data_IF_457121208123
#
_entry.id   IF_457121208123
#
_cell.length_a   1.000
_cell.length_b   1.000
_cell.length_c   1.000
_cell.angle_alpha   90.00
_cell.angle_beta   90.00
_cell.angle_gamma   90.00
#
_symmetry.space_group_name_H-M   'P 1'
#
loop_
_entity.id
_entity.type
_entity.pdbx_description
1 polymer ?
#
# COMPACT_ATOMS: atom_id res chain seq x y z
N UNK A 1 -5.71 15.54 -10.89
CA UNK A 1 -4.63 14.71 -9.83
C UNK A 1 -5.17 14.25 -8.87
N UNK A 2 -5.55 13.71 -7.94
CA UNK A 2 -5.98 13.30 -6.87
C UNK A 2 -4.56 13.10 -5.89
N UNK A 3 -3.88 13.48 -4.90
CA UNK A 3 -2.97 12.64 -4.30
C UNK A 3 -4.06 12.61 -2.51
N UNK A 4 -3.98 11.09 -2.02
CA UNK A 4 -4.55 11.01 -0.51
C UNK A 4 -3.51 10.04 0.20
N UNK A 5 -3.29 10.07 1.41
CA UNK A 5 -2.51 9.62 2.57
C UNK A 5 -3.51 9.38 3.55
N UNK A 6 -3.44 7.91 4.08
CA UNK A 6 -4.39 7.32 4.86
C UNK A 6 -3.52 6.04 5.20
N UNK A 7 -4.21 5.32 6.05
CA UNK A 7 -4.00 4.27 6.87
C UNK A 7 -4.75 3.13 7.03
N UNK A 8 -5.60 3.21 6.78
CA UNK A 8 -6.90 2.37 5.86
C UNK A 8 -6.20 1.72 4.74
N UNK A 9 -5.65 0.54 4.79
CA UNK A 9 -5.29 -0.28 3.51
C UNK A 9 -6.99 -0.47 2.68
N UNK A 10 -7.76 -1.27 2.93
CA UNK A 10 -8.96 -1.37 2.70
C UNK A 10 -9.50 -0.11 1.58
N UNK A 11 -9.19 0.86 2.27
CA UNK A 11 -9.89 2.17 1.12
C UNK A 11 -9.21 2.52 0.54
N UNK A 12 -7.90 2.55 0.19
CA UNK A 12 -6.96 3.06 -0.33
C UNK A 12 -6.75 1.89 -1.20
N UNK A 13 -7.01 0.43 -1.52
CA UNK A 13 -6.91 -0.54 -2.30
C UNK A 13 -8.12 -0.39 -2.91
N UNK A 14 -9.27 0.35 -2.70
CA UNK A 14 -10.83 0.16 -3.59
C UNK A 14 -10.49 1.78 -4.47
N UNK A 15 -9.91 2.40 -4.10
CA UNK A 15 -10.19 4.28 -4.65
C UNK A 15 -8.64 4.77 -5.28
N UNK A 16 -7.44 3.58 -5.09
CA UNK A 16 -6.19 4.43 -5.93
C UNK A 16 -6.08 3.41 -7.13
N UNK A 17 -5.71 3.85 -8.14
CA UNK A 17 -5.34 3.52 -9.32
C UNK A 17 -3.17 2.33 -8.75
N UNK A 18 -2.91 3.84 -8.67
CA UNK A 18 -1.78 3.65 -8.03
C UNK A 18 -1.27 3.67 -6.47
N UNK A 19 -0.22 2.87 -5.87
CA UNK A 19 -0.14 3.35 -4.50
C UNK A 19 1.27 3.05 -4.40
N UNK A 20 1.95 4.07 -3.52
CA UNK A 20 2.75 4.57 -2.73
C UNK A 20 2.94 3.76 -1.48
N UNK A 21 3.75 3.05 -1.17
CA UNK A 21 3.89 2.12 0.02
C UNK A 21 4.66 2.96 0.53
N UNK A 22 4.99 3.31 2.31
CA UNK A 22 6.51 4.10 3.06
C UNK A 22 6.27 3.31 3.86
N UNK A 23 7.69 2.26 4.16
CA UNK A 23 7.56 2.31 5.93
C UNK A 23 9.24 2.88 6.32
N UNK A 24 9.26 3.10 7.34
CA UNK A 24 10.74 3.75 8.25
C UNK A 24 11.11 4.87 7.38
N UNK A 25 10.92 5.81 6.84
CA UNK A 25 11.22 6.64 5.81
C UNK A 25 11.55 6.06 4.01
N UNK A 26 11.62 4.90 3.80
CA UNK A 26 11.74 4.25 2.67
C UNK A 26 10.50 4.05 2.07
N UNK A 27 10.65 4.14 0.52
CA UNK A 27 9.75 3.28 -0.40
C UNK A 27 9.64 1.65 -0.25
N UNK A 28 8.96 0.86 -0.17
CA UNK A 28 8.88 -0.30 -0.24
C UNK A 28 8.50 -0.66 -1.06
N UNK A 29 7.35 -0.38 -1.84
CA UNK A 29 6.74 -0.59 -3.03
C UNK A 29 5.54 0.01 -3.45
N UNK A 30 6.04 0.06 -4.85
CA UNK A 30 4.72 1.26 -5.91
C UNK A 30 4.07 0.47 -6.79
N UNK A 31 3.12 0.41 -7.04
CA UNK A 31 2.22 -0.36 -8.03
C UNK A 31 0.72 -0.33 -8.21
N UNK A 32 0.19 -1.09 -8.61
CA UNK A 32 -1.51 -1.45 -8.37
C UNK A 32 -1.93 -1.75 -7.29
N UNK A 33 -3.42 -1.68 -6.53
CA UNK A 33 -3.79 -2.37 -6.01
C UNK A 33 -3.31 -3.88 -5.36
N UNK A 34 -3.54 -4.53 -6.38
CA UNK A 34 -3.17 -6.18 -6.43
C UNK A 34 -1.73 -6.26 -6.04
N UNK A 35 -0.94 -5.71 -7.05
CA UNK A 35 0.57 -5.38 -7.08
C UNK A 35 1.14 -5.46 -5.46
N UNK A 36 0.78 -4.30 -4.68
CA UNK A 36 0.89 -3.44 -3.50
C UNK A 36 0.40 -4.77 -2.50
N UNK A 37 -0.88 -5.62 -2.80
CA UNK A 37 -1.28 -6.00 -1.70
C UNK A 37 -0.68 -7.73 -1.81
N UNK A 38 -0.13 -8.09 -2.86
CA UNK A 38 1.01 -9.13 -2.79
C UNK A 38 2.04 -8.94 -2.36
N UNK A 39 2.85 -8.14 -2.30
CA UNK A 39 4.04 -7.11 -2.09
C UNK A 39 4.35 -7.54 -0.45
N UNK A 40 5.53 -8.83 -0.31
CA UNK A 40 6.05 -9.38 0.70
C UNK A 40 6.08 -8.59 1.83
N UNK A 41 6.95 -6.84 1.57
CA UNK A 41 6.78 -6.50 2.80
C UNK A 41 5.79 -5.67 3.30
N UNK A 42 4.99 -5.43 2.22
CA UNK A 42 3.52 -4.39 2.73
C UNK A 42 2.96 -5.40 3.34
N UNK A 43 2.63 -7.11 2.95
CA UNK A 43 2.10 -7.57 4.02
C UNK A 43 2.28 -8.20 5.55
N UNK A 44 4.31 -7.52 5.48
CA UNK A 44 4.37 -7.98 6.49
C UNK A 44 4.74 -6.62 7.60
N UNK A 45 4.79 -5.43 7.07
CA UNK A 45 4.35 -4.48 7.55
C UNK A 45 3.14 -3.59 7.68
N UNK A 46 2.33 -3.67 7.35
CA UNK A 46 0.68 -3.52 7.22
C UNK A 46 -0.40 -4.67 6.88
N UNK A 47 -0.22 -5.45 6.53
CA UNK A 47 -1.48 -6.09 6.06
C UNK A 47 -1.34 -7.46 7.11
N UNK A 48 -0.24 -7.64 8.27
CA UNK A 48 -0.05 -8.38 9.17
C UNK A 48 -0.35 -10.51 8.43
N UNK A 49 -0.20 -11.40 9.34
CA UNK A 49 0.02 -12.80 8.66
C UNK A 49 -1.09 -12.79 9.23
N UNK A 50 -2.60 -13.19 8.00
CA UNK A 50 -3.74 -14.03 8.36
C UNK A 50 -3.54 -15.63 8.56
#
# INVERSE_FOLDING_TARGET
TVVVVEHDMDLIMALCERIQVLATGEVICVGTPEQVREHPKVREAYLGHA
#
